data_IF_128498469205
#
_entry.id   IF_128498469205
#
_cell.length_a   1.000
_cell.length_b   1.000
_cell.length_c   1.000
_cell.angle_alpha   90.00
_cell.angle_beta   90.00
_cell.angle_gamma   90.00
#
_symmetry.space_group_name_H-M   'P 1'
#
loop_
_entity.id
_entity.type
_entity.pdbx_description
1 polymer ?
#
# COMPACT_ATOMS: atom_id res chain seq x y z
N UNK A 1 14.83 24.35 -18.36
CA UNK A 1 12.97 23.91 -18.36
C UNK A 1 13.06 22.47 -17.96
N UNK A 2 12.63 22.32 -16.08
CA UNK A 2 12.54 21.08 -15.51
C UNK A 2 10.71 20.22 -16.13
N UNK A 3 11.00 19.36 -16.05
CA UNK A 3 9.30 18.82 -15.93
C UNK A 3 8.79 19.14 -14.75
N UNK A 4 7.98 19.77 -14.35
CA UNK A 4 7.51 20.82 -12.92
C UNK A 4 6.65 19.11 -12.30
N UNK A 5 6.18 19.06 -11.04
CA UNK A 5 4.90 18.45 -10.35
C UNK A 5 3.70 18.95 -11.33
N UNK A 6 3.38 19.97 -11.91
CA UNK A 6 2.46 20.27 -12.54
C UNK A 6 2.25 19.77 -13.76
N UNK A 7 3.23 19.92 -14.64
CA UNK A 7 3.43 18.93 -16.32
C UNK A 7 3.28 17.35 -15.84
N UNK A 8 3.80 16.90 -14.70
CA UNK A 8 3.68 15.61 -14.86
C UNK A 8 2.22 14.65 -13.80
N UNK A 9 2.04 15.62 -13.34
CA UNK A 9 0.04 16.12 -12.96
C UNK A 9 -0.66 15.72 -13.98
N UNK A 10 -0.62 16.84 -15.32
CA UNK A 10 -1.51 16.72 -16.40
C UNK A 10 -1.05 15.47 -16.66
N UNK A 11 0.20 14.87 -17.28
CA UNK A 11 0.17 13.67 -18.07
C UNK A 11 -0.05 12.48 -17.16
N UNK A 12 -0.15 12.48 -15.86
CA UNK A 12 -0.57 11.72 -15.00
C UNK A 12 -2.38 10.94 -15.07
N UNK A 13 -3.11 12.34 -14.92
CA UNK A 13 -4.29 12.71 -15.17
C UNK A 13 -4.92 12.06 -16.45
N UNK A 14 -3.93 12.50 -17.61
CA UNK A 14 -4.50 11.44 -19.15
C UNK A 14 -4.40 10.04 -18.73
N UNK A 15 -3.20 9.55 -18.82
CA UNK A 15 -2.96 8.74 -18.07
C UNK A 15 -4.40 7.87 -17.03
N UNK A 16 -4.58 8.16 -16.22
CA UNK A 16 -5.63 7.76 -15.56
C UNK A 16 -7.09 8.16 -16.01
N UNK A 17 -7.29 8.59 -16.80
CA UNK A 17 -8.71 8.67 -17.72
C UNK A 17 -8.73 7.65 -18.67
N UNK A 18 -7.93 7.22 -19.41
CA UNK A 18 -7.41 6.19 -20.51
C UNK A 18 -7.31 4.80 -19.33
N UNK A 19 -6.85 4.46 -18.28
CA UNK A 19 -6.86 3.59 -17.82
C UNK A 19 -7.72 3.21 -16.56
N UNK A 20 -8.38 4.29 -15.85
CA UNK A 20 -8.84 4.47 -14.65
C UNK A 20 -7.83 4.49 -13.84
N UNK A 21 -8.43 5.34 -12.34
CA UNK A 21 -8.19 5.28 -11.22
C UNK A 21 -7.56 4.17 -10.55
N UNK A 22 -9.04 3.42 -10.67
CA UNK A 22 -9.11 1.95 -9.89
C UNK A 22 -7.61 1.43 -10.34
N UNK A 23 -6.92 1.12 -11.81
CA UNK A 23 -5.75 0.12 -11.94
C UNK A 23 -4.67 0.94 -11.36
N UNK A 24 -4.26 2.25 -10.63
CA UNK A 24 -3.42 2.10 -10.50
C UNK A 24 -2.71 1.32 -9.14
N UNK A 25 -4.12 1.62 -7.64
CA UNK A 25 -3.56 0.50 -6.89
C UNK A 25 -3.59 -0.73 -6.93
N UNK A 26 -4.55 -1.15 -8.30
CA UNK A 26 -3.93 -2.81 -8.70
C UNK A 26 -2.69 -2.80 -9.05
N UNK A 27 -1.95 -2.32 -9.97
CA UNK A 27 -1.07 -2.67 -10.41
C UNK A 27 0.16 -2.35 -9.42
N UNK A 28 -0.28 -1.40 -8.44
CA UNK A 28 0.69 -1.19 -7.44
C UNK A 28 0.72 -2.19 -6.92
N UNK A 29 -0.21 -2.58 -6.25
CA UNK A 29 -0.25 -4.08 -5.29
C UNK A 29 0.57 -5.44 -5.60
N UNK A 30 0.08 -5.57 -6.80
CA UNK A 30 1.16 -6.25 -7.46
C UNK A 30 2.30 -6.53 -7.99
N UNK A 31 2.81 -5.00 -8.38
CA UNK A 31 4.39 -4.73 -8.75
C UNK A 31 5.18 -4.43 -6.69
N UNK A 32 4.02 -4.17 -5.85
CA UNK A 32 4.77 -4.35 -4.88
C UNK A 32 5.03 -5.68 -3.93
N UNK A 33 4.00 -6.64 -4.08
CA UNK A 33 4.16 -7.80 -3.94
C UNK A 33 5.16 -8.29 -4.58
N UNK A 34 5.66 -8.21 -5.66
CA UNK A 34 6.40 -8.92 -6.21
C UNK A 34 8.16 -7.65 -5.81
N UNK A 35 7.96 -6.71 -5.43
CA UNK A 35 9.39 -6.06 -5.12
C UNK A 35 9.52 -6.46 -3.82
N UNK A 36 8.50 -6.65 -2.67
CA UNK A 36 8.54 -7.20 -1.63
C UNK A 36 9.46 -8.79 -1.26
N UNK A 37 8.79 -9.60 -1.94
CA UNK A 37 8.94 -10.96 -2.65
C UNK A 37 10.52 -11.04 -2.93
N UNK A 38 11.22 -10.26 -4.09
CA UNK A 38 12.18 -9.38 -4.13
C UNK A 38 13.43 -8.77 -3.23
N UNK A 39 12.96 -8.19 -2.24
CA UNK A 39 13.68 -7.43 -1.29
C UNK A 39 14.16 -8.62 -0.06
N UNK A 40 12.81 -9.16 0.10
CA UNK A 40 13.17 -10.24 1.49
C UNK A 40 13.73 -12.03 0.79
N UNK A 41 13.95 -11.80 -0.59
CA UNK A 41 14.78 -12.77 -1.15
C UNK A 41 16.25 -12.47 -0.96
N UNK A 42 16.61 -11.10 -1.20
CA UNK A 42 17.70 -10.22 -1.67
C UNK A 42 18.68 -10.23 -0.46
N UNK A 43 17.34 -10.17 0.71
CA UNK A 43 17.35 -10.00 2.13
C UNK A 43 17.59 -11.07 3.36
N UNK A 44 17.30 -12.27 2.82
CA UNK A 44 17.17 -13.67 3.21
C UNK A 44 18.44 -13.80 2.54
N UNK A 45 19.49 -13.85 1.45
CA UNK A 45 20.30 -14.34 1.03
C UNK A 45 21.71 -13.49 1.90
N UNK A 46 21.50 -12.32 1.69
CA UNK A 46 22.48 -11.48 3.17
C UNK A 46 22.12 -11.85 4.21
N UNK A 47 21.29 -12.49 5.29
CA UNK A 47 20.62 -12.89 6.13
C UNK A 47 20.96 -14.05 6.60
N UNK A 48 20.96 -14.88 5.09
CA UNK A 48 20.88 -16.65 6.06
C UNK A 48 22.77 -16.76 6.92
N UNK A 49 23.36 -15.51 7.15
CA UNK A 49 23.70 -15.74 8.29
C UNK A 49 23.08 -15.46 10.05
N UNK A 50 21.75 -14.99 9.84
CA UNK A 50 21.51 -14.45 11.02
C UNK A 50 19.53 -14.69 10.97
N UNK A 51 19.25 -16.27 11.37
CA UNK A 51 18.13 -16.70 11.75
C UNK A 51 17.01 -16.32 11.27
N UNK A 52 16.12 -17.34 11.83
CA UNK A 52 14.63 -17.55 11.61
C UNK A 52 13.13 -17.01 12.52
N UNK A 53 12.72 -16.06 11.92
CA UNK A 53 11.52 -15.57 12.30
C UNK A 53 10.13 -15.24 11.55
N UNK A 54 9.49 -15.90 10.97
CA UNK A 54 7.91 -16.23 10.39
C UNK A 54 7.22 -15.94 11.21
N UNK A 55 6.25 -15.53 10.91
CA UNK A 55 4.73 -15.36 11.50
C UNK A 55 4.31 -14.05 12.22
N UNK A 56 2.89 -13.84 11.93
CA UNK A 56 2.13 -13.30 12.44
C UNK A 56 1.56 -11.37 12.07
N UNK A 57 2.15 -11.12 10.74
CA UNK A 57 1.17 -9.86 10.29
C UNK A 57 -0.17 -10.26 9.37
N UNK A 58 -0.95 -10.96 9.27
CA UNK A 58 -2.02 -11.13 8.33
C UNK A 58 -3.45 -10.89 9.57
N UNK A 59 -3.66 -9.82 10.35
CA UNK A 59 -4.96 -9.97 11.20
C UNK A 59 -5.36 -8.47 11.19
N UNK A 60 -4.89 -7.80 9.72
CA UNK A 60 -5.42 -6.30 9.85
C UNK A 60 -6.58 -6.20 8.75
N UNK A 61 -7.19 -6.58 8.46
CA UNK A 61 -8.04 -6.56 7.15
C UNK A 61 -9.78 -5.92 7.39
N UNK A 62 -9.71 -6.52 9.02
CA UNK A 62 -11.33 -6.82 10.05
C UNK A 62 -11.04 -5.09 10.80
N UNK A 63 -11.10 -3.94 10.14
CA UNK A 63 -11.47 -2.57 11.16
C UNK A 63 -11.76 -1.20 10.14
N UNK A 64 -12.40 -2.01 9.41
CA UNK A 64 -13.33 -0.98 8.43
C UNK A 64 -15.03 -0.85 8.73
N UNK A 65 -15.58 -1.05 9.82
CA UNK A 65 -16.81 -1.14 10.13
C UNK A 65 -17.55 -0.73 11.10
N UNK A 66 -16.65 -0.17 12.00
CA UNK A 66 -17.17 0.35 13.32
C UNK A 66 -16.74 1.49 13.92
N UNK A 67 -17.11 2.78 12.85
CA UNK A 67 -17.38 3.89 13.67
C UNK A 67 -18.75 4.70 13.45
N UNK A 68 -19.47 4.14 13.70
CA UNK A 68 -20.86 4.90 14.03
C UNK A 68 -21.63 4.83 15.26
N UNK A 69 -21.99 5.09 16.60
CA UNK A 69 -22.71 4.87 17.60
C UNK A 69 -21.87 4.66 18.54
N UNK A 70 -21.66 5.55 19.76
CA UNK A 70 -21.68 5.45 21.16
C UNK A 70 -21.34 7.08 21.77
N UNK A 71 -21.98 8.36 20.95
CA UNK A 71 -20.89 9.19 21.73
C UNK A 71 -22.81 9.82 22.51
N UNK A 72 -23.21 9.20 23.10
CA UNK A 72 -24.38 10.04 24.08
C UNK A 72 -24.89 8.67 25.14
N UNK A 73 -24.10 9.21 26.06
CA UNK A 73 -24.39 8.85 27.72
C UNK A 73 -23.19 9.16 28.53
N UNK A 74 -23.03 10.17 28.38
CA UNK A 74 -22.17 10.21 30.23
C UNK A 74 -22.53 11.63 30.23
N UNK A 75 -23.35 11.98 30.79
CA UNK A 75 -24.53 13.40 31.41
C UNK A 75 -25.75 12.75 32.09
N UNK A 76 -25.37 12.26 32.73
CA UNK A 76 -26.82 11.95 34.06
C UNK A 76 -26.18 11.13 34.87
#
# INVERSE_FOLDING_TARGET
MGLGLPELLVILAIILVIFGPRKLPEIGKALGQTIRELRSSTQKEESKEQDKDKDKIEASSETAEESKKEEEVKTT
#
